data_IF_068430807340
#
_entry.id   IF_068430807340
#
_cell.length_a   1.000
_cell.length_b   1.000
_cell.length_c   1.000
_cell.angle_alpha   90.00
_cell.angle_beta   90.00
_cell.angle_gamma   90.00
#
_symmetry.space_group_name_H-M   'P 1'
#
loop_
_entity.id
_entity.type
_entity.pdbx_description
1 polymer ?
#
# COMPACT_ATOMS: atom_id res chain seq x y z
N UNK A 1 -11.53 5.47 5.46
CA UNK A 1 -11.19 4.04 3.96
C UNK A 1 -10.85 3.20 3.91
N UNK A 2 -11.33 1.92 3.03
CA UNK A 2 -10.72 0.98 2.83
C UNK A 2 -9.62 0.67 2.62
N UNK A 3 -8.55 -0.03 3.04
CA UNK A 3 -7.88 -0.43 2.23
C UNK A 3 -7.63 -0.33 0.99
N UNK A 4 -8.83 -1.81 0.84
CA UNK A 4 -8.73 -2.55 -1.03
C UNK A 4 -9.75 -1.53 -1.46
N UNK A 5 -10.13 0.15 -1.20
CA UNK A 5 -10.39 0.55 -2.35
C UNK A 5 -9.89 1.83 -2.10
N UNK A 6 -8.61 1.68 -1.72
CA UNK A 6 -7.42 3.05 -2.00
C UNK A 6 -7.40 2.95 -3.21
N UNK A 7 -6.97 4.15 -4.23
CA UNK A 7 -6.09 4.24 -5.34
C UNK A 7 -4.70 3.64 -5.27
N UNK A 8 -3.58 3.32 -6.45
CA UNK A 8 -2.90 3.54 -6.67
C UNK A 8 -1.98 4.63 -5.98
N UNK A 9 -2.52 5.87 -6.04
CA UNK A 9 -1.78 7.28 -5.64
C UNK A 9 -2.08 7.24 -3.84
N UNK A 10 -3.62 6.91 -3.65
CA UNK A 10 -3.56 7.06 -1.87
C UNK A 10 -2.51 5.46 -1.28
N UNK A 11 -2.71 4.60 -2.11
CA UNK A 11 -1.42 3.62 -1.45
C UNK A 11 0.10 4.00 -1.58
N UNK A 12 0.35 5.16 -2.29
CA UNK A 12 1.47 5.15 -2.16
C UNK A 12 1.66 6.16 -1.11
N UNK A 13 0.65 6.81 -0.91
CA UNK A 13 0.91 8.10 0.64
C UNK A 13 0.67 7.47 1.99
N UNK A 14 -0.11 6.55 1.42
CA UNK A 14 0.05 5.34 3.27
C UNK A 14 0.86 4.82 3.26
N UNK A 15 1.72 4.22 2.24
CA UNK A 15 2.93 3.76 2.17
C UNK A 15 4.22 4.46 2.73
N UNK A 16 4.01 5.70 2.38
CA UNK A 16 5.23 6.62 2.73
C UNK A 16 4.78 6.60 4.47
N UNK A 17 3.36 6.64 4.93
CA UNK A 17 3.67 6.53 6.26
C UNK A 17 3.50 5.48 7.18
N UNK A 18 3.56 4.60 6.52
CA UNK A 18 3.84 3.30 6.92
C UNK A 18 5.21 3.05 7.32
N UNK A 19 6.16 3.42 6.16
CA UNK A 19 7.57 3.52 6.13
C UNK A 19 8.00 3.91 7.44
N UNK A 20 7.34 5.02 7.96
CA UNK A 20 7.57 6.10 9.09
C UNK A 20 7.38 5.38 10.47
N UNK A 21 5.73 5.26 10.28
CA UNK A 21 5.37 5.22 11.35
C UNK A 21 4.64 3.17 11.63
N UNK A 22 4.75 2.73 10.87
CA UNK A 22 4.31 1.39 10.66
C UNK A 22 5.38 -0.04 11.02
N UNK A 23 4.71 -0.91 10.57
CA UNK A 23 5.21 -2.70 10.85
C UNK A 23 5.83 -2.52 9.45
N UNK A 24 6.48 -3.52 9.41
CA UNK A 24 7.28 -4.45 8.33
C UNK A 24 6.30 -4.93 7.58
N UNK A 25 4.93 -5.76 8.22
CA UNK A 25 4.10 -6.98 8.09
C UNK A 25 3.18 -5.17 6.94
N UNK A 26 3.03 -4.41 7.44
CA UNK A 26 2.01 -3.36 7.45
C UNK A 26 2.35 -3.12 5.59
N UNK A 27 4.00 -2.65 5.49
CA UNK A 27 4.29 -2.19 4.20
C UNK A 27 4.54 -3.28 3.22
N UNK A 28 4.91 -4.59 3.80
CA UNK A 28 4.27 -5.30 2.85
C UNK A 28 3.03 -5.75 2.57
N UNK A 29 2.00 -5.49 2.95
CA UNK A 29 0.59 -5.82 2.46
C UNK A 29 0.35 -4.65 1.73
N UNK A 30 0.69 -3.20 2.21
CA UNK A 30 0.45 -2.13 0.88
C UNK A 30 1.57 -2.42 -0.42
N UNK A 31 2.31 -2.98 -0.20
CA UNK A 31 3.56 -2.89 -1.96
C UNK A 31 2.38 -3.87 -2.59
N UNK A 32 1.95 -5.04 -2.05
CA UNK A 32 1.67 -6.28 -2.42
C UNK A 32 0.51 -5.87 -3.09
N UNK A 33 -0.37 -4.60 -2.75
CA UNK A 33 -1.69 -4.16 -2.87
C UNK A 33 -1.17 -3.30 -3.95
N UNK A 34 -0.51 -2.37 -4.05
CA UNK A 34 -0.22 -1.53 -5.35
C UNK A 34 0.58 -2.63 -6.59
N UNK A 35 0.74 -3.48 -6.17
CA UNK A 35 1.55 -4.39 -7.28
C UNK A 35 0.37 -4.85 -7.86
N UNK A 36 -1.12 -5.32 -6.77
CA UNK A 36 -2.00 -6.12 -8.03
C UNK A 36 -2.69 -5.17 -8.57
N UNK A 37 -2.53 -3.71 -8.32
CA UNK A 37 -3.40 -2.94 -8.75
C UNK A 37 -2.59 -2.61 -9.95
N UNK A 38 -1.64 -2.37 -9.85
CA UNK A 38 -0.69 -2.17 -11.26
C UNK A 38 -0.49 -3.37 -12.23
N UNK A 39 -1.33 -4.22 -12.40
CA UNK A 39 -1.46 -5.43 -13.02
C UNK A 39 0.11 -6.19 -13.20
N UNK A 40 0.51 -6.14 -12.52
CA UNK A 40 1.80 -6.44 -12.41
C UNK A 40 1.63 -8.32 -12.14
N UNK A 41 2.38 -9.10 -12.45
CA UNK A 41 1.96 -10.45 -12.95
C UNK A 41 3.80 -11.45 -12.35
#
# INVERSE_FOLDING_TARGET
>A
MKFNEMTIEQLKVYRASVEAYGTASELYEVEMRIKELKGNH
#
